data_IF_232169839403
#
_entry.id   IF_232169839403
#
_cell.length_a   1.000
_cell.length_b   1.000
_cell.length_c   1.000
_cell.angle_alpha   90.00
_cell.angle_beta   90.00
_cell.angle_gamma   90.00
#
_symmetry.space_group_name_H-M   'P 1'
#
loop_
_entity.id
_entity.type
_entity.pdbx_description
1 polymer ?
#
# COMPACT_ATOMS: atom_id res chain seq x y z
N UNK A 1 16.92 9.05 2.70
CA UNK A 1 17.11 7.69 4.59
C UNK A 1 17.74 6.72 3.75
N UNK A 2 16.89 5.38 3.95
CA UNK A 2 17.39 4.25 3.65
C UNK A 2 18.42 4.28 2.14
N UNK A 3 18.54 4.57 1.15
CA UNK A 3 19.43 5.06 0.09
C UNK A 3 20.70 4.86 0.49
N UNK A 4 20.94 6.40 1.27
CA UNK A 4 22.19 6.66 1.87
C UNK A 4 22.66 5.65 2.21
N UNK A 5 21.77 5.02 3.34
CA UNK A 5 22.63 3.77 4.04
C UNK A 5 23.21 2.69 3.60
N UNK A 6 22.32 2.32 1.95
CA UNK A 6 22.86 1.37 1.28
C UNK A 6 24.24 2.01 0.44
N UNK A 7 24.25 3.22 0.30
CA UNK A 7 25.77 3.59 -0.41
C UNK A 7 26.67 3.59 0.56
N UNK A 8 26.53 3.75 1.77
CA UNK A 8 27.53 4.03 2.77
C UNK A 8 27.66 3.11 3.61
N UNK A 9 27.05 1.20 3.69
CA UNK A 9 27.22 0.50 3.85
C UNK A 9 27.48 -0.61 3.71
N UNK A 10 27.29 -0.46 1.97
CA UNK A 10 27.31 -1.73 1.20
C UNK A 10 25.88 -2.68 1.27
N UNK A 11 25.23 -2.71 1.88
CA UNK A 11 23.75 -3.45 2.39
C UNK A 11 22.71 -3.51 1.15
N UNK A 12 21.89 -4.27 0.89
CA UNK A 12 20.94 -5.14 0.05
C UNK A 12 19.82 -4.28 0.80
N UNK A 13 18.74 -3.20 0.10
CA UNK A 13 17.47 -2.57 0.79
C UNK A 13 17.01 -2.91 0.02
N UNK A 14 15.24 -2.69 0.36
CA UNK A 14 14.17 -3.56 -0.47
C UNK A 14 13.12 -2.15 0.25
N UNK A 15 12.30 -1.27 -0.31
CA UNK A 15 11.55 -0.32 -0.01
C UNK A 15 10.10 -0.32 -0.39
N UNK A 16 9.22 -0.18 0.27
CA UNK A 16 8.10 -0.77 -0.34
C UNK A 16 6.63 0.53 -0.02
N UNK A 17 6.34 0.72 -0.94
CA UNK A 17 4.85 2.29 -0.31
C UNK A 17 3.99 1.25 0.10
N UNK A 18 2.88 1.31 0.91
CA UNK A 18 1.71 0.93 1.54
C UNK A 18 0.88 1.64 1.28
N UNK A 19 -0.39 1.09 0.47
CA UNK A 19 -1.49 2.21 0.38
C UNK A 19 -2.73 1.67 1.23
N UNK A 20 -4.12 2.06 1.41
CA UNK A 20 -4.89 1.67 2.14
C UNK A 20 -5.22 0.74 2.13
N UNK A 21 -4.89 0.06 2.86
CA UNK A 21 -4.59 -1.81 3.26
C UNK A 21 -6.26 -1.77 4.28
N UNK A 22 -7.17 -2.66 4.02
CA UNK A 22 -7.90 -3.09 4.47
C UNK A 22 -8.22 -4.63 4.80
N UNK A 23 -8.82 -5.00 5.97
CA UNK A 23 -8.80 -6.56 5.92
C UNK A 23 -9.31 -7.10 7.29
N UNK A 24 -9.64 -8.27 8.02
CA UNK A 24 -9.83 -8.71 9.26
C UNK A 24 -8.92 -8.19 10.33
N UNK A 25 -8.72 -8.19 11.25
CA UNK A 25 -8.18 -7.54 12.56
C UNK A 25 -7.79 -6.37 11.98
N UNK A 26 -8.33 -5.59 11.63
CA UNK A 26 -8.07 -4.10 11.19
C UNK A 26 -8.39 -3.84 12.47
N UNK A 27 -7.97 -2.80 13.23
CA UNK A 27 -7.95 -2.17 15.18
C UNK A 27 -9.54 -1.49 14.19
N UNK A 28 -10.48 -1.36 15.11
CA UNK A 28 -11.88 -0.55 14.67
C UNK A 28 -11.45 1.02 15.03
N UNK A 29 -10.80 1.67 15.68
CA UNK A 29 -10.60 3.05 15.69
C UNK A 29 -9.23 3.13 14.95
N UNK A 30 -8.66 2.33 14.13
CA UNK A 30 -7.21 2.50 13.68
C UNK A 30 -7.92 4.14 12.27
N UNK A 31 -9.26 5.03 12.30
CA UNK A 31 -9.18 5.94 11.96
C UNK A 31 -9.20 6.08 10.35
N UNK A 32 -8.64 5.29 9.84
CA UNK A 32 -8.92 5.04 7.79
C UNK A 32 -10.45 5.12 7.59
N UNK A 33 -10.74 5.57 6.34
CA UNK A 33 -11.93 5.22 5.59
C UNK A 33 -12.84 3.88 5.61
N UNK A 34 -11.81 3.39 5.50
CA UNK A 34 -12.51 2.02 5.42
C UNK A 34 -13.04 1.07 6.88
N UNK A 35 -12.04 1.41 7.42
CA UNK A 35 -12.35 1.16 8.87
C UNK A 35 -13.66 1.53 9.34
N UNK A 36 -13.79 3.01 9.12
CA UNK A 36 -14.65 4.14 9.67
C UNK A 36 -16.00 3.74 9.10
N UNK A 37 -15.69 3.55 7.96
CA UNK A 37 -17.14 3.13 6.99
C UNK A 37 -17.94 1.75 7.64
N UNK A 38 -16.80 0.84 7.84
CA UNK A 38 -17.33 -0.56 8.39
C UNK A 38 -17.95 -0.29 9.61
N UNK A 39 -17.29 0.26 10.49
CA UNK A 39 -17.67 0.47 12.17
C UNK A 39 -18.95 0.78 12.13
N UNK A 40 -18.88 2.31 11.49
CA UNK A 40 -20.38 3.05 11.15
C UNK A 40 -21.61 2.33 10.72
N UNK A 41 -21.53 1.74 9.50
CA UNK A 41 -22.37 0.53 9.14
C UNK A 41 -22.97 -0.25 10.28
N UNK A 42 -21.54 -1.14 10.95
CA UNK A 42 -22.27 -2.04 11.83
C UNK A 42 -22.67 -1.44 13.16
N UNK A 43 -22.79 -0.26 13.33
CA UNK A 43 -23.48 0.76 14.52
C UNK A 43 -24.67 1.37 14.23
N UNK A 44 -24.64 0.86 12.94
CA UNK A 44 -26.47 1.49 12.06
C UNK A 44 -26.24 3.18 12.21
N UNK A 45 -25.01 3.84 12.10
CA UNK A 45 -24.68 5.30 12.06
C UNK A 45 -24.57 5.67 10.77
N UNK A 46 -24.72 6.78 10.47
CA UNK A 46 -24.77 6.98 8.96
C UNK A 46 -23.12 7.66 8.89
N UNK A 47 -23.12 7.20 7.49
CA UNK A 47 -21.35 7.41 6.98
C UNK A 47 -21.06 8.71 6.77
N UNK A 48 -19.75 8.98 7.53
CA UNK A 48 -19.38 10.17 7.46
C UNK A 48 -18.58 10.42 6.00
N UNK A 49 -19.11 11.21 4.99
CA UNK A 49 -18.41 11.93 3.90
C UNK A 49 -17.51 13.16 4.55
N UNK A 50 -16.22 13.70 3.97
CA UNK A 50 -15.44 14.59 4.22
C UNK A 50 -15.20 15.43 2.81
N UNK A 51 -15.65 16.61 2.72
CA UNK A 51 -15.94 17.27 1.42
C UNK A 51 -17.34 16.97 0.40
N UNK A 52 -16.46 16.84 -0.79
CA UNK A 52 -18.05 16.57 -1.69
C UNK A 52 -17.85 15.06 -1.76
N UNK A 53 -17.17 14.47 -1.42
CA UNK A 53 -16.96 13.03 -1.52
C UNK A 53 -16.77 12.57 -2.98
N UNK A 54 -16.16 12.98 -3.46
CA UNK A 54 -15.27 13.49 -5.16
C UNK A 54 -14.04 12.86 -5.04
N UNK A 55 -13.13 12.97 -4.14
CA UNK A 55 -11.66 12.32 -4.03
C UNK A 55 -11.76 10.31 -4.02
N UNK A 56 -10.71 10.45 -5.03
CA UNK A 56 -10.33 9.66 -5.47
C UNK A 56 -9.50 8.64 -4.65
N UNK A 57 -9.24 7.03 -4.07
CA UNK A 57 -8.32 6.51 -3.44
C UNK A 57 -8.34 4.81 -3.86
N UNK A 58 -7.38 4.73 -3.32
CA UNK A 58 -6.58 3.47 -4.45
C UNK A 58 -6.76 2.13 -2.97
N UNK A 59 -7.34 1.05 -2.73
CA UNK A 59 -7.69 0.28 -1.56
C UNK A 59 -6.65 -1.10 -1.80
N UNK A 60 -6.42 -1.80 -1.08
CA UNK A 60 -5.37 -3.09 -0.95
C UNK A 60 -5.75 -3.81 0.01
N UNK A 61 -6.58 -5.00 -0.74
CA UNK A 61 -6.80 -6.09 0.66
C UNK A 61 -5.35 -6.73 1.58
N UNK A 62 -5.43 -6.83 2.41
CA UNK A 62 -4.48 -7.31 3.62
C UNK A 62 -3.68 -8.50 2.95
N UNK A 63 -4.38 -9.45 2.32
CA UNK A 63 -3.55 -10.62 1.78
C UNK A 63 -2.38 -10.28 0.16
N UNK A 64 -3.08 -9.29 -0.18
CA UNK A 64 -2.36 -9.10 -1.43
C UNK A 64 -1.05 -8.57 -1.02
N UNK A 65 -1.47 -6.94 0.43
CA UNK A 65 -0.09 -6.76 0.76
C UNK A 65 0.68 -8.04 1.21
N UNK A 66 0.51 -8.65 2.08
CA UNK A 66 1.63 -9.82 2.50
C UNK A 66 2.36 -10.27 1.78
N UNK A 67 1.64 -11.24 0.48
CA UNK A 67 1.64 -11.29 -1.08
C UNK A 67 2.67 -10.52 -1.39
N UNK A 68 2.40 -9.24 -1.55
CA UNK A 68 3.23 -8.22 -2.64
C UNK A 68 4.70 -8.50 -1.47
N UNK A 69 4.66 -8.23 -0.42
CA UNK A 69 5.78 -7.96 0.75
C UNK A 69 6.76 -9.12 0.89
N UNK A 70 6.49 -10.11 0.62
CA UNK A 70 6.55 -11.54 0.36
C UNK A 70 7.39 -11.74 -0.88
N UNK A 71 7.08 -11.17 -2.08
CA UNK A 71 7.26 -11.33 -3.34
C UNK A 71 8.98 -10.19 -3.25
N UNK A 72 8.60 -8.84 -2.59
CA UNK A 72 9.20 -8.19 -2.34
C UNK A 72 10.33 -8.52 -1.62
N UNK A 73 10.74 -8.71 -0.67
CA UNK A 73 11.41 -9.70 0.01
C UNK A 73 12.13 -10.89 -0.94
N UNK A 74 11.64 -11.83 -1.29
CA UNK A 74 12.34 -12.58 -2.00
C UNK A 74 12.80 -12.13 -3.79
N UNK A 75 12.71 -11.03 -3.97
CA UNK A 75 12.82 -10.49 -5.21
C UNK A 75 14.21 -10.09 -5.13
N UNK A 76 14.94 -10.34 -6.47
CA UNK A 76 16.10 -9.97 -6.68
C UNK A 76 16.19 -8.02 -7.35
N UNK A 77 16.06 -7.36 -6.74
CA UNK A 77 15.38 -6.02 -7.49
C UNK A 77 16.33 -4.89 -6.91
N UNK A 78 16.69 -4.74 -6.07
CA UNK A 78 18.24 -3.76 -5.90
C UNK A 78 17.42 -1.90 -5.87
N UNK A 79 16.25 -2.24 -6.29
CA UNK A 79 15.56 -0.65 -6.67
C UNK A 79 14.15 -0.63 -6.21
N UNK A 80 13.37 0.16 -5.28
CA UNK A 80 12.79 0.79 -4.48
C UNK A 80 11.33 0.46 -5.51
N UNK A 81 10.68 -0.91 -4.75
CA UNK A 81 9.24 -0.86 -5.51
C UNK A 81 8.02 0.09 -4.56
N UNK A 82 7.12 -0.10 -5.69
CA UNK A 82 5.80 0.60 -4.87
C UNK A 82 5.19 -1.09 -5.13
N UNK A 83 4.08 -1.09 -3.79
CA UNK A 83 3.45 -2.60 -3.28
C UNK A 83 1.93 -1.95 -3.65
N UNK A 84 1.29 -2.34 -4.97
CA UNK A 84 0.15 -1.76 -5.21
C UNK A 84 -0.87 -2.85 -5.24
N UNK A 85 -2.16 -2.16 -5.35
CA UNK A 85 -3.08 -3.18 -4.94
C UNK A 85 -3.62 -4.75 -6.23
N UNK A 86 -2.69 -5.14 -6.03
CA UNK A 86 -2.85 -6.38 -7.36
C UNK A 86 -1.24 -8.05 -6.46
N UNK A 87 -0.93 -7.03 -5.45
CA UNK A 87 0.27 -7.45 -5.08
C UNK A 87 1.28 -7.73 -6.39
N UNK A 88 1.38 -6.75 -7.20
CA UNK A 88 2.31 -6.20 -8.42
C UNK A 88 3.43 -5.37 -7.37
N UNK A 89 4.61 -5.75 -7.65
CA UNK A 89 5.52 -4.71 -7.02
C UNK A 89 5.95 -3.47 -8.66
N UNK A 90 5.86 -2.55 -8.59
CA UNK A 90 6.29 -1.77 -9.65
C UNK A 90 7.54 -1.46 -9.23
N UNK A 91 8.50 -1.20 -9.76
CA UNK A 91 9.90 -0.58 -9.91
C UNK A 91 9.57 0.87 -9.33
N UNK A 92 9.91 1.88 -8.62
CA UNK A 92 10.31 3.27 -8.64
C UNK A 92 11.40 3.35 -8.67
N UNK A 93 11.90 4.00 -10.20
CA UNK A 93 13.30 4.78 -10.32
C UNK A 93 13.20 5.27 -11.55
N UNK A 94 14.40 6.28 -11.70
CA UNK A 94 14.70 7.20 -13.14
C UNK A 94 14.43 6.23 -14.52
N UNK A 95 14.86 5.13 -13.94
CA UNK A 95 14.84 3.96 -15.11
C UNK A 95 13.58 2.94 -15.22
N UNK A 96 12.67 3.22 -14.22
CA UNK A 96 11.14 2.39 -14.03
C UNK A 96 10.09 2.65 -15.11
N UNK A 97 10.16 1.57 -16.21
CA UNK A 97 9.13 1.40 -16.96
C UNK A 97 7.82 1.37 -16.35
N UNK A 98 6.76 2.33 -16.01
CA UNK A 98 5.63 1.80 -16.00
C UNK A 98 4.92 1.24 -16.58
N UNK A 99 4.86 -0.40 -16.35
CA UNK A 99 3.62 -1.07 -16.76
C UNK A 99 2.20 -0.38 -17.46
N UNK A 100 2.24 -0.72 -18.75
CA UNK A 100 1.12 0.15 -19.49
C UNK A 100 -0.43 -0.93 -18.91
N UNK A 101 -0.77 0.48 -18.24
CA UNK A 101 -2.41 0.22 -18.19
C UNK A 101 -3.28 -1.40 -17.48
N UNK A 102 -3.31 -1.43 -16.04
CA UNK A 102 -5.05 -1.43 -15.68
C UNK A 102 -5.89 -0.82 -15.55
N UNK A 103 -7.60 -1.07 -16.05
CA UNK A 103 -8.50 0.05 -15.37
C UNK A 103 -8.65 0.30 -14.23
#
# INVERSE_FOLDING_TARGET
MMYAYKNQNDVSIRIARIFNTFGPRMHPNDGRVVSNFIIQSLQNKNITIYGDGSQTRSFQYVDDLVNGLTKLMNGNYDSPGEVEAAGEIIPTGPDAVKPKGGA
#
